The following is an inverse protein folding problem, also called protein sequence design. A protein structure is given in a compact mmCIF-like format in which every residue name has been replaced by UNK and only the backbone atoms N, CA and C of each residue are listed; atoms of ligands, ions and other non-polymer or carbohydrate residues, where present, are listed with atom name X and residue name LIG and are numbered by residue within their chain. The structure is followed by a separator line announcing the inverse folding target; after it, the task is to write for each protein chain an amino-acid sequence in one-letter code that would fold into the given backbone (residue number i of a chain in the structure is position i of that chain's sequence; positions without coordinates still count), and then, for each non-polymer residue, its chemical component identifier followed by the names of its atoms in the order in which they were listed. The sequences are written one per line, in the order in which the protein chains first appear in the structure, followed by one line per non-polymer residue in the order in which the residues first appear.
data_IF_441315625102
#
_entry.id   IF_441315625102
#
_cell.length_a   1.000
_cell.length_b   1.000
_cell.length_c   1.000
_cell.angle_alpha   90.00
_cell.angle_beta   90.00
_cell.angle_gamma   90.00
#
_symmetry.space_group_name_H-M   'P 1'
#
loop_
_entity.id
_entity.type
_entity.pdbx_description
1 polymer ?
#
# COMPACT_ATOMS: atom_id res chain seq x y z
N UNK A 1 4.30 -1.07 20.70
CA UNK A 1 5.39 -1.92 21.25
C UNK A 1 6.14 -1.88 19.66
N UNK A 2 7.74 -2.16 20.11
CA UNK A 2 7.98 -2.56 18.58
C UNK A 2 7.94 -4.48 18.18
N UNK A 3 7.83 -4.89 17.15
CA UNK A 3 7.98 -5.87 16.39
C UNK A 3 8.96 -6.70 16.48
N UNK A 4 9.87 -7.59 17.03
CA UNK A 4 10.93 -7.81 15.89
C UNK A 4 11.10 -8.94 15.32
N UNK A 5 11.02 -8.73 14.02
CA UNK A 5 11.56 -10.03 13.04
C UNK A 5 12.82 -10.37 12.84
N UNK A 6 13.16 -11.38 12.98
CA UNK A 6 14.77 -11.81 12.26
C UNK A 6 14.51 -12.16 10.94
N UNK A 7 15.85 -11.50 10.31
CA UNK A 7 16.34 -11.61 8.19
C UNK A 7 17.32 -11.96 8.76
N UNK A 8 18.23 -12.31 7.64
CA UNK A 8 19.51 -13.10 7.89
C UNK A 8 20.50 -12.10 8.51
N UNK A 9 20.77 -10.99 8.26
CA UNK A 9 21.54 -10.05 9.12
C UNK A 9 21.71 -9.56 9.96
N UNK A 10 20.26 -9.79 10.77
CA UNK A 10 19.88 -9.10 12.75
C UNK A 10 18.29 -9.23 12.74
N UNK A 11 18.56 -8.31 13.63
CA UNK A 11 16.83 -8.14 13.99
C UNK A 11 16.25 -6.71 13.19
N UNK A 12 15.44 -6.92 13.15
CA UNK A 12 14.44 -5.48 12.40
C UNK A 12 13.67 -5.25 13.17
N UNK A 13 13.16 -4.16 13.72
CA UNK A 13 12.20 -3.77 14.42
C UNK A 13 11.19 -3.29 13.30
N UNK A 14 9.84 -4.02 13.14
CA UNK A 14 8.45 -3.63 12.38
C UNK A 14 8.00 -2.61 13.50
N UNK A 15 7.81 -1.41 12.95
CA UNK A 15 7.12 -0.42 14.33
C UNK A 15 5.96 0.12 14.74
N UNK A 16 5.07 -0.78 13.29
CA UNK A 16 3.52 -0.46 13.56
C UNK A 16 2.81 -1.75 12.97
N UNK A 17 1.95 -2.42 13.44
CA UNK A 17 1.49 -3.30 12.20
C UNK A 17 0.69 -2.58 11.28
N UNK A 18 0.59 -3.61 10.37
CA UNK A 18 0.11 -3.41 8.71
C UNK A 18 -1.18 -4.73 8.28
N UNK A 19 -2.06 -4.24 7.24
CA UNK A 19 -3.17 -4.85 6.98
C UNK A 19 -2.58 -6.02 6.26
N UNK A 20 -3.22 -6.85 5.68
CA UNK A 20 -2.82 -8.01 5.80
C UNK A 20 -2.60 -8.20 3.47
N UNK A 21 -3.25 -6.90 3.32
CA UNK A 21 -3.14 -7.12 1.97
C UNK A 21 -1.54 -6.03 1.66
N UNK A 22 -0.43 -6.21 2.33
CA UNK A 22 0.10 -5.39 1.98
C UNK A 22 1.70 -6.58 2.50
N UNK A 23 2.28 -6.89 1.83
CA UNK A 23 3.33 -7.49 1.68
C UNK A 23 4.43 -6.59 1.53
N UNK A 24 4.93 -6.28 2.68
CA UNK A 24 6.33 -5.10 2.75
C UNK A 24 7.77 -6.06 1.90
N UNK A 25 8.23 -4.59 2.02
CA UNK A 25 10.06 -5.17 1.39
C UNK A 25 11.01 -4.51 1.66
N UNK A 26 10.64 -3.10 1.99
CA UNK A 26 11.84 -2.60 3.35
C UNK A 26 10.49 -1.50 3.76
N UNK A 27 11.63 -0.69 4.68
CA UNK A 27 10.93 0.83 5.69
C UNK A 27 11.92 1.58 5.32
N UNK A 28 11.26 2.99 5.08
CA UNK A 28 11.85 4.59 4.81
C UNK A 28 12.59 4.91 6.01
N UNK A 29 13.29 5.89 5.72
CA UNK A 29 13.59 6.69 6.97
C UNK A 29 12.27 7.46 7.35
N UNK A 30 11.35 7.58 7.26
CA UNK A 30 10.22 8.48 7.57
C UNK A 30 9.48 7.16 8.25
N UNK A 31 9.97 5.69 8.16
CA UNK A 31 9.23 4.68 8.86
C UNK A 31 7.61 4.29 8.32
N UNK A 32 8.19 4.65 6.67
CA UNK A 32 6.98 4.32 5.57
C UNK A 32 7.25 3.25 5.24
N UNK A 33 6.32 2.07 5.05
CA UNK A 33 6.22 1.09 4.82
C UNK A 33 6.30 0.67 2.76
N UNK A 34 7.01 0.23 2.69
CA UNK A 34 7.39 -0.06 0.90
C UNK A 34 6.88 -1.47 0.35
N UNK A 35 6.01 -1.44 -0.04
CA UNK A 35 5.67 -3.05 -0.35
C UNK A 35 4.84 -3.42 -1.33
N UNK A 36 4.19 -4.61 -1.67
CA UNK A 36 3.24 -5.23 -2.79
C UNK A 36 2.05 -4.96 -1.85
N UNK A 37 1.12 -4.46 -2.75
CA UNK A 37 -0.05 -4.03 -2.22
C UNK A 37 -1.26 -5.30 -3.58
N UNK A 38 -1.61 -6.22 -3.02
CA UNK A 38 -2.04 -7.41 -3.73
C UNK A 38 -3.88 -7.97 -3.02
N UNK A 39 -4.91 -7.46 -3.53
CA UNK A 39 -5.85 -8.00 -3.44
C UNK A 39 -6.37 -9.62 -3.65
N UNK A 40 -6.24 -10.22 -2.57
CA UNK A 40 -6.02 -11.81 -3.37
C UNK A 40 -7.38 -12.17 -4.20
N UNK A 41 -8.76 -11.99 -3.73
CA UNK A 41 -10.27 -12.38 -4.13
C UNK A 41 -10.55 -11.36 -4.94
N UNK A 42 -10.22 -9.86 -5.62
CA UNK A 42 -10.04 -9.41 -6.44
C UNK A 42 -9.35 -9.46 -7.99
N UNK A 43 -10.06 -8.85 -9.01
CA UNK A 43 -9.63 -8.79 -10.23
C UNK A 43 -8.49 -7.95 -10.36
N UNK A 44 -8.10 -6.92 -9.50
CA UNK A 44 -7.16 -5.69 -9.72
C UNK A 44 -5.72 -6.44 -9.92
N UNK A 45 -4.93 -5.76 -10.62
CA UNK A 45 -3.46 -5.77 -10.58
C UNK A 45 -2.85 -5.42 -9.41
N UNK A 46 -2.15 -6.34 -9.35
CA UNK A 46 -1.20 -6.00 -8.04
C UNK A 46 -0.48 -4.67 -8.15
N UNK A 47 -0.46 -4.14 -6.86
CA UNK A 47 0.67 -2.73 -7.41
C UNK A 47 1.11 -2.39 -5.94
N UNK A 48 2.55 -1.25 -6.63
CA UNK A 48 3.40 -1.39 -5.25
C UNK A 48 3.05 0.10 -4.37
N UNK A 49 2.75 0.00 -3.58
CA UNK A 49 2.71 1.21 -2.23
C UNK A 49 3.85 1.99 -1.52
N UNK A 50 3.31 3.07 -1.04
CA UNK A 50 3.61 3.19 0.08
C UNK A 50 2.46 3.07 1.42
N UNK A 51 2.65 2.22 2.38
CA UNK A 51 1.35 2.49 3.51
C UNK A 51 1.91 3.37 4.42
N UNK A 52 1.50 4.16 4.87
CA UNK A 52 1.89 5.31 5.83
C UNK A 52 0.98 4.95 6.89
N UNK A 53 1.87 3.81 7.93
CA UNK A 53 1.16 3.23 9.10
C UNK A 53 0.50 3.99 9.81
N UNK A 54 1.71 4.03 11.56
CA UNK A 54 2.71 4.92 12.42
C UNK A 54 3.73 4.87 11.92
N UNK A 55 3.66 6.38 11.80
CA UNK A 55 5.11 7.09 11.24
C UNK A 55 5.76 7.88 11.82
N UNK A 56 6.46 8.88 11.46
CA UNK A 56 7.43 10.01 12.78
C UNK A 56 6.65 10.94 12.64
N UNK A 57 5.24 11.08 11.72
CA UNK A 57 4.29 11.96 11.36
C UNK A 57 2.92 11.95 12.44
N UNK A 58 3.11 10.52 13.07
CA UNK A 58 2.06 9.89 13.78
C UNK A 58 1.32 8.76 12.75
N UNK A 59 -0.14 8.18 13.57
CA UNK A 59 -0.94 7.39 12.40
C UNK A 59 -1.59 8.03 11.80
N UNK A 60 -1.25 7.02 10.32
CA UNK A 60 -2.09 8.01 8.94
C UNK A 60 -2.89 6.92 8.41
N UNK A 61 -2.78 5.43 8.55
CA UNK A 61 -3.57 4.80 7.95
C UNK A 61 -3.78 5.00 6.39
N UNK A 62 -2.83 5.31 5.62
CA UNK A 62 -2.95 5.53 4.11
C UNK A 62 -2.32 4.60 3.33
N UNK A 63 -2.36 4.31 1.87
CA UNK A 63 -1.60 3.43 0.81
C UNK A 63 -1.92 4.39 -0.56
N UNK A 64 -0.37 4.57 -0.82
CA UNK A 64 -0.22 5.33 -2.17
C UNK A 64 0.10 4.89 -2.68
N UNK A 65 -0.16 4.43 -3.85
CA UNK A 65 0.46 3.54 -4.91
C UNK A 65 1.96 4.67 -6.04
N UNK A 66 3.25 3.78 -5.50
CA UNK A 66 4.22 4.30 -5.97
C UNK A 66 4.75 4.09 -6.90
N UNK A 67 4.61 2.40 -7.81
CA UNK A 67 4.88 1.28 -8.66
C UNK A 67 3.68 0.63 -9.37
N UNK A 68 3.58 0.99 -10.63
CA UNK A 68 2.69 -0.30 -11.16
C UNK A 68 3.56 -1.60 -11.40
N UNK A 69 5.02 -1.62 -11.35
CA UNK A 69 6.20 -2.66 -11.04
C UNK A 69 7.01 -1.94 -10.33
N UNK A 70 7.70 -3.41 -9.83
CA UNK A 70 8.89 -3.15 -8.66
C UNK A 70 9.80 -2.30 -9.18
N UNK A 71 10.19 -2.28 -10.92
CA UNK A 71 11.50 -2.06 -11.81
C UNK A 71 10.55 -0.26 -11.23
N UNK A 72 9.89 -0.13 -11.47
CA UNK A 72 9.18 1.17 -11.25
C UNK A 72 9.95 1.73 -10.03
N UNK A 73 9.19 1.29 -8.64
CA UNK A 73 9.62 1.64 -7.14
C UNK A 73 11.09 1.63 -7.21
N UNK A 74 11.99 0.89 -8.02
CA UNK A 74 13.46 1.28 -7.56
C UNK A 74 14.25 2.02 -8.23
N UNK A 75 13.69 2.50 -9.35
CA UNK A 75 13.84 3.99 -10.49
C UNK A 75 13.37 5.14 -9.61
N UNK A 76 12.48 5.23 -8.96
CA UNK A 76 11.62 6.17 -8.10
C UNK A 76 13.09 6.49 -6.69
N UNK A 77 13.25 5.16 -6.57
CA UNK A 77 14.37 4.93 -4.91
C UNK A 77 15.94 5.22 -5.45
N UNK A 78 16.47 5.25 -7.10
CA UNK A 78 17.39 5.94 -7.09
C UNK A 78 17.40 7.01 -7.21
N UNK A 79 16.04 7.47 -7.91
CA UNK A 79 16.18 9.15 -8.08
C UNK A 79 16.42 9.44 -6.41
N UNK A 80 15.47 9.52 -5.63
CA UNK A 80 15.43 9.84 -4.56
C UNK A 80 17.13 9.65 -4.07
N UNK A 81 17.62 8.79 -3.70
CA UNK A 81 19.35 8.36 -3.42
C UNK A 81 19.95 9.80 -4.36
N UNK A 82 19.85 9.55 -5.64
CA UNK A 82 20.83 10.50 -6.32
C UNK A 82 20.28 11.81 -5.99
N UNK A 83 19.34 12.31 -6.04
CA UNK A 83 19.11 13.93 -5.58
C UNK A 83 19.43 13.65 -3.93
N UNK A 84 19.50 12.68 -3.12
CA UNK A 84 19.74 13.39 -1.81
C UNK A 84 21.38 13.21 -1.42
N UNK A 85 22.44 12.97 -2.67
CA UNK A 85 23.55 12.40 -2.34
C UNK A 85 24.27 13.71 -3.22
N UNK A 86 23.47 14.38 -4.42
CA UNK A 86 24.30 15.37 -5.00
C UNK A 86 24.88 14.69 -6.43
N UNK A 87 24.21 13.28 -6.65
CA UNK A 87 24.64 12.79 -7.75
C UNK A 87 24.90 11.35 -7.79
N UNK A 88 26.02 10.42 -8.76
CA UNK A 88 26.04 8.79 -8.57
C UNK A 88 27.11 8.38 -8.10
N UNK A 89 26.99 7.73 -6.66
CA UNK A 89 28.10 7.36 -6.11
C UNK A 89 28.56 5.81 -6.07
N UNK A 90 29.33 5.19 -5.66
CA UNK A 90 29.20 3.80 -5.94
C UNK A 90 28.68 2.72 -5.08
N UNK A 91 28.06 3.76 -4.36
CA UNK A 91 27.15 2.31 -3.53
C UNK A 91 25.68 2.35 -4.45
N UNK A 92 25.30 3.57 -4.77
CA UNK A 92 24.13 4.28 -5.77
C UNK A 92 24.57 2.83 -6.89
N UNK A 93 25.31 3.00 -7.80
CA UNK A 93 26.14 2.37 -8.68
C UNK A 93 26.03 0.41 -8.51
N UNK A 94 26.17 0.03 -7.33
CA UNK A 94 26.01 -1.19 -6.76
C UNK A 94 25.48 -1.73 -6.49
N UNK A 95 23.84 -1.03 -5.85
CA UNK A 95 22.61 -1.15 -5.60
C UNK A 95 21.97 -1.05 -7.01
N UNK A 96 21.85 -0.06 -8.00
CA UNK A 96 21.38 -0.30 -9.44
C UNK A 96 21.90 -1.73 -9.82
N UNK A 97 23.18 -2.12 -10.12
CA UNK A 97 23.19 -3.12 -11.07
C UNK A 97 22.65 -4.53 -10.01
N UNK A 98 22.75 -4.42 -8.72
CA UNK A 98 22.44 -5.50 -8.49
C UNK A 98 20.84 -5.71 -8.10
N UNK A 99 20.07 -4.78 -8.79
CA UNK A 99 18.54 -4.12 -8.81
C UNK A 99 18.37 -4.52 -10.49
N UNK A 100 19.71 -4.87 -11.89
CA UNK A 100 19.69 -5.17 -13.00
C UNK A 100 19.35 -3.57 -13.95
N UNK A 101 19.40 -2.56 -12.81
CA UNK A 101 19.54 -1.45 -13.91
C UNK A 101 21.25 -0.92 -14.20
N UNK A 102 21.00 -0.62 -15.43
CA UNK A 102 22.01 -0.27 -16.08
C UNK A 102 22.24 1.47 -16.68
N UNK A 103 21.13 1.96 -16.51
CA UNK A 103 20.73 3.21 -17.03
C UNK A 103 20.81 4.40 -16.25
N UNK A 104 21.55 4.20 -14.91
CA UNK A 104 21.78 5.09 -13.64
C UNK A 104 22.16 6.28 -14.25
N UNK A 105 22.60 6.87 -15.23
CA UNK A 105 23.25 7.94 -15.81
C UNK A 105 22.05 9.07 -16.36
N UNK A 106 20.90 8.04 -16.85
CA UNK A 106 19.51 8.49 -17.71
C UNK A 106 18.66 8.96 -16.45
N UNK A 107 19.05 8.31 -15.23
CA UNK A 107 18.22 8.79 -14.13
C UNK A 107 18.87 10.14 -13.28
N UNK A 108 20.00 10.37 -13.12
CA UNK A 108 21.10 11.11 -12.83
C UNK A 108 20.72 12.44 -13.76
N UNK A 109 20.89 12.31 -14.83
CA UNK A 109 19.94 13.40 -15.48
C UNK A 109 18.61 13.60 -15.53
N UNK A 110 17.86 12.81 -15.55
CA UNK A 110 16.24 13.55 -15.28
C UNK A 110 16.04 13.96 -13.55
N UNK A 111 17.21 13.43 -12.74
CA UNK A 111 16.67 14.06 -11.83
C UNK A 111 17.89 15.40 -11.55
N UNK A 112 18.18 15.82 -12.30
CA UNK A 112 18.88 17.74 -12.89
C UNK A 112 18.01 18.23 -13.29
N UNK A 113 16.76 17.60 -13.96
CA UNK A 113 16.24 18.43 -14.89
C UNK A 113 14.81 18.82 -14.18
N UNK A 114 13.98 18.31 -13.52
CA UNK A 114 12.89 18.27 -12.30
C UNK A 114 12.55 18.22 -11.29
N UNK A 115 14.44 17.74 -10.35
CA UNK A 115 14.37 17.82 -9.01
C UNK A 115 12.41 16.81 -8.51
N UNK A 116 12.19 16.51 -8.96
CA UNK A 116 10.60 15.88 -8.53
C UNK A 116 10.46 14.53 -9.00
N UNK A 117 10.54 13.08 -8.51
CA UNK A 117 10.13 12.05 -9.23
C UNK A 117 9.21 11.78 -10.34
N UNK A 118 8.34 12.58 -10.39
CA UNK A 118 7.28 12.04 -11.64
C UNK A 118 8.23 13.07 -12.84
N UNK A 119 9.27 13.26 -12.54
CA UNK A 119 9.85 13.97 -13.94
C UNK A 119 10.16 11.64 -14.74
N UNK A 120 10.34 11.07 -13.80
CA UNK A 120 10.85 10.13 -14.72
C UNK A 120 9.45 9.95 -15.33
N UNK A 121 8.58 10.16 -15.44
CA UNK A 121 7.47 10.04 -16.69
C UNK A 121 7.98 9.89 -18.20
N UNK A 122 8.70 10.28 -18.63
CA UNK A 122 9.64 10.45 -19.18
C UNK A 122 10.84 9.32 -20.02
N UNK A 123 11.07 8.57 -18.61
CA UNK A 123 11.44 7.44 -18.75
C UNK A 123 11.18 6.39 -19.39
N UNK A 124 11.77 5.44 -20.07
CA UNK A 124 10.95 4.47 -20.95
C UNK A 124 10.47 3.05 -19.83
N UNK A 125 10.54 2.83 -18.58
CA UNK A 125 10.15 2.00 -17.99
C UNK A 125 8.32 2.72 -17.60
N UNK A 126 8.17 4.11 -17.47
CA UNK A 126 7.00 4.59 -16.92
C UNK A 126 5.68 4.80 -18.13
N UNK A 127 6.67 5.26 -19.28
CA UNK A 127 6.21 5.00 -20.64
C UNK A 127 4.55 4.06 -20.92
N UNK A 128 3.27 4.63 -20.68
CA UNK A 128 2.22 3.77 -20.76
C UNK A 128 1.63 3.11 -19.51
N UNK A 129 2.49 3.62 -18.31
CA UNK A 129 1.90 2.82 -17.14
C UNK A 129 2.49 3.26 -16.23
N UNK A 130 2.14 4.89 -16.00
CA UNK A 130 2.31 6.24 -14.80
C UNK A 130 1.52 5.10 -13.56
N UNK A 131 2.41 5.02 -12.40
CA UNK A 131 1.99 5.26 -11.50
C UNK A 131 0.52 6.37 -10.92
N UNK A 132 -0.18 6.04 -10.16
CA UNK A 132 -1.39 7.06 -9.61
C UNK A 132 -0.51 8.45 -8.92
N UNK A 133 0.53 8.03 -8.28
CA UNK A 133 1.55 9.20 -7.25
C UNK A 133 2.04 10.21 -8.71
N UNK A 134 2.23 9.71 -10.16
CA UNK A 134 2.35 10.72 -10.89
C UNK A 134 1.31 11.65 -11.90
N UNK A 135 0.18 11.43 -10.88
CA UNK A 135 -1.19 12.04 -11.96
C UNK A 135 -1.29 13.62 -10.26
N UNK A 136 -1.66 14.66 -10.44
CA UNK A 136 -2.73 15.58 -9.83
C UNK A 136 -3.89 15.06 -9.24
N UNK A 137 -3.87 15.83 -7.59
CA UNK A 137 -5.33 14.80 -7.29
C UNK A 137 -6.50 15.33 -8.03
N UNK A 138 -6.18 16.29 -8.75
CA UNK A 138 -7.66 17.09 -9.68
C UNK A 138 -7.45 16.71 -11.05
N UNK A 139 -6.46 15.93 -11.63
CA UNK A 139 -6.27 15.29 -12.81
C UNK A 139 -5.72 14.05 -12.96
N UNK A 140 -6.47 13.11 -12.55
CA UNK A 140 -6.35 11.53 -12.47
C UNK A 140 -7.01 10.91 -13.79
N UNK A 141 -7.62 11.25 -15.14
CA UNK A 141 -8.30 11.15 -15.88
C UNK A 141 -7.52 10.11 -16.98
N UNK A 142 -6.11 10.08 -16.80
CA UNK A 142 -5.47 9.04 -18.08
C UNK A 142 -4.79 8.12 -17.47
N UNK A 143 -5.13 7.87 -15.88
CA UNK A 143 -4.57 7.14 -15.43
C UNK A 143 -5.17 5.59 -15.44
N UNK A 144 -4.92 4.45 -15.85
CA UNK A 144 -5.24 3.25 -16.55
C UNK A 144 -5.17 1.85 -15.73
N UNK A 145 -4.59 2.61 -14.21
CA UNK A 145 -4.54 1.25 -13.18
C UNK A 145 -5.80 0.86 -12.25
N UNK A 146 -5.44 0.39 -11.55
CA UNK A 146 -6.35 -0.38 -10.39
C UNK A 146 -6.52 -0.20 -9.16
N UNK A 147 -5.10 1.38 -9.23
CA UNK A 147 -5.73 1.87 -7.62
C UNK A 147 -6.46 3.17 -7.65
N UNK A 148 -7.52 3.20 -6.75
CA UNK A 148 -8.57 3.92 -6.64
C UNK A 148 -8.33 5.26 -7.04
N UNK A 149 -8.73 6.31 -7.77
CA UNK A 149 -8.89 7.69 -8.06
C UNK A 149 -9.55 8.25 -7.25
N UNK A 150 -9.55 9.44 -7.44
CA UNK A 150 -10.53 10.43 -6.32
C UNK A 150 -12.24 10.16 -7.42
N UNK A 151 -12.40 9.44 -8.65
CA UNK A 151 -13.60 9.55 -9.08
C UNK A 151 -14.44 7.77 -8.86
N UNK A 152 -13.32 7.35 -7.62
CA UNK A 152 -13.95 6.07 -7.30
C UNK A 152 -15.37 6.50 -6.51
N UNK A 153 -15.21 7.49 -5.81
CA UNK A 153 -16.45 7.19 -4.64
C UNK A 153 -17.51 7.60 -5.13
N UNK A 154 -18.00 8.46 -6.93
CA UNK A 154 -18.99 8.33 -7.12
C UNK A 154 -19.63 6.90 -8.33
N UNK A 155 -18.93 5.42 -7.78
CA UNK A 155 -18.99 4.36 -8.13
C UNK A 155 -19.40 3.47 -7.11
N UNK A 156 -20.37 2.84 -6.79
CA UNK A 156 -20.44 2.16 -5.70
C UNK A 156 -19.44 0.64 -6.12
N UNK A 157 -20.09 -0.08 -7.64
CA UNK A 157 -19.10 -0.79 -7.61
C UNK A 157 -17.57 -1.24 -8.11
N UNK A 158 -17.10 0.35 -8.25
CA UNK A 158 -15.61 0.45 -7.85
C UNK A 158 -15.28 0.69 -6.24
N UNK A 159 -15.98 1.03 -5.41
CA UNK A 159 -15.92 0.96 -4.48
C UNK A 159 -15.89 -0.41 -3.62
N UNK A 160 -16.52 -1.48 -4.10
CA UNK A 160 -16.91 -2.66 -3.86
C UNK A 160 -15.42 -3.43 -3.69
N UNK A 161 -14.67 -2.90 -4.17
CA UNK A 161 -13.07 -3.44 -4.47
C UNK A 161 -11.79 -2.67 -4.02
N UNK A 162 -12.19 -1.76 -3.45
CA UNK A 162 -11.40 -0.84 -2.39
C UNK A 162 -11.65 -1.12 -0.98
N UNK A 163 -10.32 -1.11 0.09
CA UNK A 163 -10.39 -1.02 0.99
C UNK A 163 -10.07 0.07 1.40
N UNK A 164 -10.50 0.48 3.29
CA UNK A 164 -10.54 2.35 3.75
C UNK A 164 -9.28 2.34 3.61
N UNK A 165 -7.96 1.80 3.78
CA UNK A 165 -6.76 2.49 3.32
C UNK A 165 -6.16 3.25 2.22
N UNK A 166 -7.29 2.95 1.23
CA UNK A 166 -6.65 3.05 -0.06
C UNK A 166 -7.13 4.75 -0.52
N UNK A 167 -8.53 4.79 0.00
CA UNK A 167 -9.38 5.80 0.29
C UNK A 167 -9.11 7.48 1.46
N UNK A 168 -8.46 7.67 0.31
CA UNK A 168 -8.28 9.89 0.71
C UNK A 168 -8.10 10.65 -0.04
N UNK A 169 -7.68 11.55 0.05
CA UNK A 169 -7.59 12.95 -1.05
C UNK A 169 -6.00 13.53 -0.75
N UNK A 170 -4.82 12.65 -0.27
CA UNK A 170 -3.47 12.97 -0.06
C UNK A 170 -3.72 13.48 1.47
N UNK A 171 -2.03 14.34 1.48
CA UNK A 171 -1.88 15.26 2.13
C UNK A 171 -2.45 16.68 2.40
N UNK A 172 -2.85 17.28 3.34
CA UNK A 172 -2.91 18.86 3.48
C UNK A 172 -2.36 19.57 4.53
N UNK A 173 -1.35 20.55 4.25
CA UNK A 173 -0.35 20.83 5.47
C UNK A 173 0.30 19.94 6.23
N UNK A 174 0.49 18.94 5.68
CA UNK A 174 1.18 17.28 5.96
C UNK A 174 0.55 16.52 7.04
N UNK A 175 -0.72 16.56 6.84
CA UNK A 175 -1.70 15.71 7.58
C UNK A 175 -2.31 15.29 6.88
N UNK A 176 -2.79 14.11 6.85
CA UNK A 176 -4.01 13.95 6.29
C UNK A 176 -5.36 14.09 5.66
N UNK A 177 -5.46 14.08 4.55
CA UNK A 177 -6.67 14.89 4.04
C UNK A 177 -7.72 13.61 3.79
N UNK A 178 -9.16 13.35 4.91
CA UNK A 178 -9.76 12.38 4.60
C UNK A 178 -10.96 12.79 3.85
N UNK A 179 -11.30 13.90 3.55
CA UNK A 179 -12.16 14.32 3.01
C UNK A 179 -12.77 12.88 1.97
N UNK A 180 -12.44 12.91 1.00
CA UNK A 180 -13.00 12.26 0.20
C UNK A 180 -13.62 10.68 0.60
N UNK A 181 -12.83 10.15 2.04
CA UNK A 181 -13.44 9.08 2.91
C UNK A 181 -14.13 9.26 3.52
N UNK A 182 -14.21 10.39 4.07
CA UNK A 182 -15.56 10.76 5.11
C UNK A 182 -16.93 10.83 3.80
N UNK A 183 -16.64 11.28 2.95
CA UNK A 183 -17.44 11.62 2.09
C UNK A 183 -18.00 10.14 1.59
N UNK A 184 -17.29 9.38 1.45
CA UNK A 184 -17.87 7.95 1.03
C UNK A 184 -18.16 7.12 1.82
N UNK A 185 -17.66 7.50 3.43
CA UNK A 185 -18.39 6.89 4.63
C UNK A 185 -19.63 7.40 4.82
N UNK A 186 -20.49 8.56 4.21
CA UNK A 186 -21.73 9.43 4.14
C UNK A 186 -22.66 8.81 3.46
N UNK A 187 -22.06 7.97 2.12
CA UNK A 187 -22.80 7.79 0.82
C UNK A 187 -23.76 6.37 1.46
N UNK A 188 -24.61 6.15 1.90
CA UNK A 188 -25.60 5.26 2.04
C UNK A 188 -25.19 3.99 1.01
N UNK A 189 -25.29 4.02 -0.13
CA UNK A 189 -24.55 3.14 -0.85
C UNK A 189 -23.45 2.69 -1.13
N UNK A 190 -22.49 3.54 -0.30
CA UNK A 190 -21.18 2.93 -0.16
C UNK A 190 -21.14 1.01 0.51
N UNK A 191 -20.09 0.74 0.16
CA UNK A 191 -19.82 -0.76 1.14
C UNK A 191 -19.73 -0.28 2.97
N UNK A 192 -20.31 -1.54 3.61
CA UNK A 192 -20.77 -1.68 4.70
C UNK A 192 -19.18 -1.21 5.81
N UNK A 193 -18.21 -1.44 4.60
CA UNK A 193 -16.73 -1.75 5.71
C UNK A 193 -16.22 0.27 5.53
N UNK A 194 -16.81 0.60 4.45
CA UNK A 194 -16.33 2.18 4.59
C UNK A 194 -17.05 2.96 6.28
N UNK A 195 -18.01 2.26 7.07
CA UNK A 195 -19.31 3.01 7.45
C UNK A 195 -19.64 2.54 8.73
N UNK A 196 -19.19 1.16 9.43
CA UNK A 196 -18.87 0.29 10.54
C UNK A 196 -18.43 0.95 11.50
N UNK A 197 -18.24 0.60 12.30
CA UNK A 197 -16.78 0.64 13.70
C UNK A 197 -16.84 -0.70 13.91
N UNK A 198 -17.59 -1.68 13.61
CA UNK A 198 -17.63 -3.07 14.01
C UNK A 198 -16.88 -3.48 12.62
N UNK A 199 -15.85 -4.32 12.48
CA UNK A 199 -15.96 -4.87 11.07
C UNK A 199 -15.56 -6.02 11.69
N UNK A 200 -15.63 -6.90 12.90
CA UNK A 200 -15.31 -8.37 12.88
C UNK A 200 -16.52 -9.40 12.93
N UNK A 201 -17.76 -8.22 13.35
CA UNK A 201 -18.96 -8.64 12.96
C UNK A 201 -19.56 -8.85 11.22
N UNK A 202 -19.13 -7.54 10.75
CA UNK A 202 -19.28 -7.12 9.19
C UNK A 202 -18.67 -8.46 8.64
N UNK A 203 -17.40 -8.78 9.04
CA UNK A 203 -16.37 -9.80 8.34
C UNK A 203 -17.34 -11.39 8.56
N UNK A 204 -17.72 -11.38 9.55
CA UNK A 204 -18.18 -12.94 10.05
C UNK A 204 -19.67 -13.16 9.33
N UNK A 205 -20.55 -11.88 9.25
CA UNK A 205 -21.73 -12.03 7.83
C UNK A 205 -21.30 -11.97 6.44
N UNK A 206 -20.36 -11.16 5.83
CA UNK A 206 -19.56 -11.57 4.94
C UNK A 206 -18.66 -12.52 4.22
N UNK A 207 -18.13 -13.36 5.34
CA UNK A 207 -18.00 -14.80 5.28
C UNK A 207 -18.68 -15.91 5.38
N UNK A 208 -20.12 -15.48 6.05
CA UNK A 208 -20.81 -16.96 5.99
C UNK A 208 -21.65 -16.42 4.93
N UNK A 209 -21.64 -15.62 4.45
CA UNK A 209 -22.40 -15.43 2.93
C UNK A 209 -21.54 -15.79 2.07
N UNK A 210 -20.24 -16.13 2.01
CA UNK A 210 -19.10 -16.95 1.17
C UNK A 210 -18.99 -15.52 0.01
N UNK A 211 -19.08 -14.03 0.67
CA UNK A 211 -18.41 -13.09 0.01
C UNK A 211 -17.03 -12.91 0.54
N UNK A 212 -15.83 -13.89 -0.36
CA UNK A 212 -14.32 -13.65 0.53
C UNK A 212 -13.79 -11.96 -0.40
N UNK A 213 -14.36 -11.35 -1.60
CA UNK A 213 -14.02 -10.05 -1.65
C UNK A 213 -14.33 -9.22 -0.77
N UNK A 214 -15.20 -8.81 -0.24
CA UNK A 214 -15.93 -8.17 0.53
C UNK A 214 -15.22 -8.55 2.00
N UNK A 215 -15.05 -9.04 2.47
CA UNK A 215 -14.82 -10.05 3.69
C UNK A 215 -13.07 -9.53 3.68
N UNK A 216 -12.24 -9.78 2.64
CA UNK A 216 -11.28 -9.55 2.40
C UNK A 216 -10.68 -7.97 2.62
N UNK A 217 -12.01 -6.74 1.97
CA UNK A 217 -11.65 -5.57 1.73
C UNK A 217 -11.96 -4.76 3.52
N UNK A 218 -13.07 -5.85 3.92
CA UNK A 218 -13.27 -5.57 5.79
C UNK A 218 -11.85 -5.66 6.29
N UNK A 219 -11.58 -6.99 5.73
CA UNK A 219 -10.40 -7.28 6.85
C UNK A 219 -9.10 -6.32 6.68
N UNK A 220 -8.90 -5.47 5.44
CA UNK A 220 -8.22 -4.70 4.78
C UNK A 220 -8.57 -2.92 5.15
N UNK A 221 -9.34 -2.86 6.13
CA UNK A 221 -9.90 -1.58 6.47
C UNK A 221 -9.72 -1.43 8.13
N UNK A 222 -9.19 -0.40 8.41
CA UNK A 222 -8.58 -0.18 10.07
C UNK A 222 -10.09 -0.39 11.23
N UNK A 223 -9.80 -0.43 12.27
CA UNK A 223 -10.58 -0.65 13.52
C UNK A 223 -10.28 -2.27 13.37
N UNK A 224 -9.35 -3.25 13.48
CA UNK A 224 -8.79 -4.00 14.20
C UNK A 224 -8.04 -4.41 14.94
N UNK A 225 -8.15 -4.60 16.32
CA UNK A 225 -7.22 -5.55 16.85
C UNK A 225 -6.71 -6.53 16.30
N UNK A 226 -5.11 -6.92 16.46
CA UNK A 226 -4.20 -8.17 15.65
C UNK A 226 -4.64 -9.31 16.16
N UNK A 227 -5.30 -9.48 17.29
CA UNK A 227 -5.82 -10.63 17.90
C UNK A 227 -7.58 -11.36 16.69
N UNK A 228 -7.64 -9.93 16.93
CA UNK A 228 -9.64 -10.46 15.76
C UNK A 228 -9.12 -10.51 14.19
N UNK A 229 -7.98 -9.59 13.59
CA UNK A 229 -7.36 -9.89 12.69
C UNK A 229 -6.47 -11.21 12.23
N UNK A 230 -6.66 -11.73 13.22
CA UNK A 230 -5.49 -12.70 12.61
C UNK A 230 -6.09 -14.34 12.88
N UNK A 231 -7.36 -14.24 13.87
CA UNK A 231 -8.76 -14.98 13.59
C UNK A 231 -9.13 -14.86 12.86
N UNK A 232 -9.97 -13.46 11.58
CA UNK A 232 -10.44 -13.89 10.59
C UNK A 232 -9.31 -13.94 9.81
N UNK A 233 -8.14 -13.53 9.56
CA UNK A 233 -7.57 -14.20 7.94
C UNK A 233 -7.18 -15.36 8.49
N UNK A 234 -7.32 -16.00 9.41
CA UNK A 234 -7.25 -17.81 9.38
C UNK A 234 -8.54 -18.40 9.09
N UNK A 235 -9.59 -17.82 9.18
CA UNK A 235 -10.87 -18.52 9.08
C UNK A 235 -11.16 -17.61 7.50
N UNK A 236 -10.50 -16.51 6.77
CA UNK A 236 -10.47 -16.35 5.21
C UNK A 236 -9.90 -17.02 4.60
N UNK A 237 -8.57 -17.62 5.25
CA UNK A 237 -7.65 -18.67 4.75
C UNK A 237 -8.46 -20.39 4.60
N UNK A 238 -9.00 -20.73 5.55
CA UNK A 238 -9.20 -22.13 5.80
C UNK A 238 -10.76 -21.88 4.81
N UNK A 239 -11.76 -20.92 4.25
CA UNK A 239 -12.76 -21.18 3.49
C UNK A 239 -12.08 -20.56 2.35
N UNK A 240 -11.39 -20.29 1.59
CA UNK A 240 -10.87 -20.21 0.28
C UNK A 240 -10.01 -21.29 -0.01
N UNK A 241 -9.46 -22.12 1.05
CA UNK A 241 -8.56 -23.33 0.13
C UNK A 241 -7.48 -23.02 -0.79
N UNK A 242 -7.17 -21.63 -0.68
CA UNK A 242 -6.29 -21.61 -1.83
C UNK A 242 -4.84 -21.71 -0.61
N UNK A 243 -3.69 -22.07 -1.79
CA UNK A 243 -2.43 -22.54 -0.83
C UNK A 243 -1.71 -21.58 -0.80
N UNK A 244 -1.61 -20.05 -1.88
CA UNK A 244 -0.61 -19.22 -1.74
C UNK A 244 -0.96 -18.06 -1.10
N UNK A 245 -2.65 -18.06 -0.76
CA UNK A 245 -3.07 -17.19 0.04
C UNK A 245 -3.25 -17.82 1.55
N UNK A 246 -2.82 -19.12 1.48
CA UNK A 246 -2.31 -19.72 3.23
C UNK A 246 -1.24 -19.42 3.60
N UNK A 247 -0.31 -19.43 2.59
CA UNK A 247 1.00 -18.94 3.17
C UNK A 247 1.10 -17.60 3.03
N UNK A 248 0.59 -16.43 2.91
CA UNK A 248 0.30 -15.24 3.62
C UNK A 248 0.02 -15.69 4.59
N UNK A 249 -1.22 -15.62 4.63
CA UNK A 249 -1.89 -16.17 5.78
C UNK A 249 -1.16 -16.59 7.32
N UNK A 250 -0.58 -17.95 6.65
CA UNK A 250 0.32 -18.26 8.25
C UNK A 250 1.70 -17.07 8.51
N UNK A 251 2.01 -16.62 7.40
CA UNK A 251 3.31 -16.03 7.51
C UNK A 251 2.62 -14.38 8.05
N UNK A 252 1.21 -13.95 8.08
CA UNK A 252 1.04 -12.72 8.80
C UNK A 252 0.99 -12.84 10.49
N UNK A 253 -0.20 -13.87 10.32
CA UNK A 253 -0.47 -14.18 11.32
C UNK A 253 0.58 -14.33 12.80
N UNK A 254 2.42 -14.67 12.05
CA UNK A 254 3.14 -14.72 13.07
C UNK A 254 4.09 -13.40 13.32
N UNK A 255 3.52 -12.49 12.40
CA UNK A 255 4.03 -10.91 13.16
C UNK A 255 4.37 -11.09 14.22
N UNK A 256 5.36 -10.49 14.62
CA UNK A 256 5.78 -10.23 15.94
C UNK A 256 5.08 -9.04 16.86
N UNK A 257 3.54 -8.73 16.87
CA UNK A 257 2.91 -6.96 17.59
C UNK A 257 1.88 -8.16 18.13
N UNK A 258 2.26 -7.40 19.35
CA UNK A 258 1.18 -7.71 20.49
C UNK A 258 -0.94 -7.86 20.16
N UNK A 259 -1.33 -8.30 20.70
CA UNK A 259 -2.90 -8.93 20.01
C UNK A 259 -3.40 -7.72 20.44
N UNK A 260 -3.22 -7.19 21.51
CA UNK A 260 -4.38 -5.44 21.56
C UNK A 260 -4.18 -4.39 20.43
N UNK A 261 -2.48 -4.55 20.00
CA UNK A 261 -2.41 -3.52 18.74
C UNK A 261 -3.60 -3.79 17.47
N UNK A 262 -3.25 -2.27 17.41
CA UNK A 262 -4.44 -2.12 15.61
C UNK A 262 -3.54 -1.75 15.03
N UNK A 263 -4.31 -1.94 14.08
CA UNK A 263 -3.90 -1.20 12.34
C UNK A 263 -5.49 -0.81 11.77
#
# INVERSE_FOLDING_TARGET
MRGQVRVPDGERSLLSPFPPVLVPIWVTGARTIVGLWKHWFSDRQPTFVEFYGTTVYGRRNMAFERGRTLKQVIYGHLFECITNRDGVDDEIQAFANACGISDVDEIDRISIDGGDVTTLRSHAEFVGKLPLSFFDCDNQTDYTGDFPTNAVASSTAALQRCCVHEIHSGFQNLEPDYTLREAVAQNSNSPEWFRTTSQSELFERLLNANDLEGAWMCLNSPAWTLANARQAITDLAARANDTAFSALATTWVNLPFADDEMF
#
